data_IF_584305880136
#
_entry.id   IF_584305880136
#
_cell.length_a   1.000
_cell.length_b   1.000
_cell.length_c   1.000
_cell.angle_alpha   90.00
_cell.angle_beta   90.00
_cell.angle_gamma   90.00
#
_symmetry.space_group_name_H-M   'P 1'
#
loop_
_entity.id
_entity.type
_entity.pdbx_description
1 polymer ?
#
# COMPACT_ATOMS: atom_id res chain seq x y z
N UNK A 1 75.75 34.36 -63.25
CA UNK A 1 75.41 35.90 -63.36
C UNK A 1 73.81 36.25 -62.79
N UNK A 2 73.60 36.79 -62.61
CA UNK A 2 71.77 37.41 -62.46
C UNK A 2 71.64 36.53 -61.26
N UNK A 3 71.57 37.34 -60.43
CA UNK A 3 71.02 37.29 -58.85
C UNK A 3 69.25 37.51 -59.22
N UNK A 4 68.42 36.64 -58.34
CA UNK A 4 66.77 37.00 -58.38
C UNK A 4 66.37 37.77 -56.87
N UNK A 5 65.82 38.50 -56.39
CA UNK A 5 65.85 38.40 -54.46
C UNK A 5 64.22 38.19 -54.69
N UNK A 6 64.58 37.14 -53.27
CA UNK A 6 62.90 36.92 -52.75
C UNK A 6 62.17 37.66 -52.11
N UNK A 7 60.74 37.21 -52.59
CA UNK A 7 59.67 37.88 -51.92
C UNK A 7 59.13 37.43 -50.63
N UNK A 8 59.77 38.71 -49.35
CA UNK A 8 58.72 38.35 -48.47
C UNK A 8 57.19 38.28 -47.97
N UNK A 9 56.53 36.88 -47.69
CA UNK A 9 55.54 36.94 -47.58
C UNK A 9 55.05 37.08 -46.17
N UNK A 10 54.90 37.91 -45.69
CA UNK A 10 54.51 38.87 -44.51
C UNK A 10 52.86 38.08 -43.93
N UNK A 11 52.41 36.92 -43.54
CA UNK A 11 51.43 36.55 -43.41
C UNK A 11 50.65 37.13 -41.92
N UNK A 12 50.03 38.18 -42.20
CA UNK A 12 49.66 38.45 -41.08
C UNK A 12 48.60 38.14 -39.78
N UNK A 13 49.20 38.09 -38.30
CA UNK A 13 48.74 37.42 -37.08
C UNK A 13 47.62 38.01 -36.72
N UNK A 14 46.64 38.82 -36.94
CA UNK A 14 45.34 39.22 -36.41
C UNK A 14 44.20 38.51 -36.69
N UNK A 15 44.22 37.46 -37.86
CA UNK A 15 42.62 36.96 -37.50
C UNK A 15 42.55 36.23 -36.79
N UNK A 16 43.46 35.75 -36.05
CA UNK A 16 43.33 34.36 -34.85
C UNK A 16 42.80 34.97 -33.10
N UNK A 17 43.16 36.15 -33.01
CA UNK A 17 42.82 37.05 -31.87
C UNK A 17 41.14 37.26 -32.04
N UNK A 18 40.37 37.12 -32.52
CA UNK A 18 38.85 38.10 -32.47
C UNK A 18 37.94 36.65 -32.57
N UNK A 19 38.39 35.25 -32.65
CA UNK A 19 37.53 33.80 -32.70
C UNK A 19 37.63 33.65 -31.26
N UNK A 20 38.23 33.61 -30.62
CA UNK A 20 38.37 33.50 -29.32
C UNK A 20 37.66 33.89 -27.96
N UNK A 21 37.17 35.47 -28.33
CA UNK A 21 36.90 36.51 -27.70
C UNK A 21 35.26 36.06 -27.22
N UNK A 22 34.38 35.69 -28.11
CA UNK A 22 32.85 34.83 -28.17
C UNK A 22 32.63 34.15 -27.43
N UNK A 23 33.82 32.97 -27.37
CA UNK A 23 33.39 31.63 -26.52
C UNK A 23 33.14 31.63 -25.43
N UNK A 24 34.20 32.49 -24.14
CA UNK A 24 33.21 32.40 -23.42
C UNK A 24 32.08 33.02 -22.84
N UNK A 25 31.74 34.49 -23.83
CA UNK A 25 30.39 34.64 -23.55
C UNK A 25 29.32 33.98 -23.86
N UNK A 26 29.34 33.16 -24.48
CA UNK A 26 28.07 32.03 -25.16
C UNK A 26 28.17 31.03 -24.32
N UNK A 27 29.16 30.54 -23.69
CA UNK A 27 29.21 29.82 -22.53
C UNK A 27 28.62 30.13 -21.47
N UNK A 28 29.15 31.66 -20.96
CA UNK A 28 28.02 31.95 -20.04
C UNK A 28 26.79 32.36 -19.71
N UNK A 29 26.70 33.05 -20.93
CA UNK A 29 25.11 33.27 -21.67
C UNK A 29 24.24 31.78 -21.63
N UNK A 30 25.15 30.78 -21.66
CA UNK A 30 24.27 29.19 -21.97
C UNK A 30 23.73 28.64 -20.35
N UNK A 31 24.94 28.62 -19.64
CA UNK A 31 24.89 28.45 -18.17
C UNK A 31 23.89 29.13 -17.08
N UNK A 32 23.55 30.84 -17.73
CA UNK A 32 23.04 31.70 -16.92
C UNK A 32 21.19 31.72 -17.42
N UNK A 33 21.33 31.12 -18.81
CA UNK A 33 19.98 30.49 -19.66
C UNK A 33 19.58 29.09 -18.70
N UNK A 34 20.46 28.37 -18.68
CA UNK A 34 19.76 27.17 -18.46
C UNK A 34 19.56 27.52 -16.82
N UNK A 35 20.28 28.16 -15.68
CA UNK A 35 19.70 28.53 -14.63
C UNK A 35 18.50 29.02 -14.22
N UNK A 36 18.42 29.91 -15.30
CA UNK A 36 16.95 30.74 -15.10
C UNK A 36 16.02 29.80 -15.55
N UNK A 37 15.73 28.81 -16.32
CA UNK A 37 14.98 27.45 -16.67
C UNK A 37 14.20 27.16 -16.05
N UNK A 38 15.79 26.53 -14.83
CA UNK A 38 15.59 25.70 -13.70
C UNK A 38 15.12 26.20 -12.79
N UNK A 39 15.27 27.61 -12.53
CA UNK A 39 14.35 28.17 -11.41
C UNK A 39 12.92 28.28 -11.62
N UNK A 40 13.20 28.90 -13.36
CA UNK A 40 11.22 28.86 -13.23
C UNK A 40 10.39 27.30 -13.22
N UNK A 41 11.33 26.62 -13.93
CA UNK A 41 11.19 24.90 -13.78
C UNK A 41 10.40 25.12 -12.50
N UNK A 42 11.17 25.06 -11.45
CA UNK A 42 11.44 24.82 -9.76
C UNK A 42 10.29 25.73 -9.26
N UNK A 43 10.01 27.02 -9.80
CA UNK A 43 8.54 27.52 -9.60
C UNK A 43 7.41 26.88 -9.65
N UNK A 44 7.44 26.89 -11.18
CA UNK A 44 6.23 26.35 -11.87
C UNK A 44 5.68 25.25 -10.94
N UNK A 45 6.63 23.83 -10.58
CA UNK A 45 6.40 23.17 -9.87
C UNK A 45 5.95 22.96 -8.39
N UNK A 46 6.09 24.35 -7.71
CA UNK A 46 5.73 25.29 -6.34
C UNK A 46 4.42 25.43 -6.62
N UNK A 47 3.78 26.20 -8.06
CA UNK A 47 2.68 26.24 -7.94
C UNK A 47 1.41 25.34 -8.68
N UNK A 48 2.01 24.38 -8.84
CA UNK A 48 1.24 23.28 -9.92
C UNK A 48 0.91 22.23 -8.35
N UNK A 49 1.68 22.47 -6.99
CA UNK A 49 1.65 21.44 -6.02
C UNK A 49 0.84 22.49 -4.94
N UNK A 50 0.48 23.51 -5.06
CA UNK A 50 -0.21 24.56 -4.42
C UNK A 50 -1.64 24.64 -4.76
N UNK A 51 -2.06 23.85 -5.83
CA UNK A 51 -3.39 24.24 -6.87
C UNK A 51 -3.85 23.04 -6.84
N UNK A 52 -4.09 22.57 -5.26
CA UNK A 52 -5.27 21.31 -5.55
C UNK A 52 -6.43 21.89 -5.39
N UNK A 53 -7.34 21.39 -6.49
CA UNK A 53 -8.79 22.12 -6.18
C UNK A 53 -9.29 21.43 -5.24
N UNK A 54 -9.86 22.59 -4.38
CA UNK A 54 -10.74 22.63 -3.54
C UNK A 54 -12.07 21.37 -3.41
N UNK A 55 -12.39 20.60 -2.92
CA UNK A 55 -13.77 19.43 -3.32
C UNK A 55 -14.77 20.03 -2.26
N UNK A 56 -15.89 21.00 -2.92
CA UNK A 56 -16.97 21.40 -2.50
C UNK A 56 -17.86 20.06 -2.13
N UNK A 57 -18.11 19.37 -0.94
CA UNK A 57 -19.19 18.66 -0.74
C UNK A 57 -20.66 19.35 0.01
N UNK A 58 -21.40 18.84 -0.64
CA UNK A 58 -22.78 19.57 -0.43
C UNK A 58 -23.61 18.13 0.43
N UNK A 59 -23.87 18.86 1.82
CA UNK A 59 -24.81 18.14 2.53
C UNK A 59 -25.94 17.84 2.14
N UNK A 60 -26.56 17.18 2.50
CA UNK A 60 -28.49 16.54 2.95
C UNK A 60 -28.98 18.05 3.10
N UNK A 61 -28.74 18.81 4.48
CA UNK A 61 -28.64 20.03 4.90
C UNK A 61 -28.65 21.05 3.87
N UNK A 62 -28.31 20.84 2.72
CA UNK A 62 -28.37 22.37 1.75
C UNK A 62 -26.52 23.14 1.89
N UNK A 63 -25.83 22.77 2.96
CA UNK A 63 -24.53 23.69 3.55
C UNK A 63 -23.59 22.79 2.85
N UNK A 64 -22.66 23.63 2.39
CA UNK A 64 -21.51 23.21 1.65
C UNK A 64 -19.82 23.07 2.13
N UNK A 65 -19.58 22.09 2.70
CA UNK A 65 -18.09 22.39 3.40
C UNK A 65 -17.50 22.37 2.42
N UNK A 66 -15.98 22.82 2.52
CA UNK A 66 -14.69 22.77 1.80
C UNK A 66 -13.92 21.70 2.34
N UNK A 67 -13.56 20.66 1.29
CA UNK A 67 -13.17 19.61 2.04
C UNK A 67 -11.78 19.44 1.14
N UNK A 68 -10.67 19.88 2.17
CA UNK A 68 -8.99 19.92 1.86
C UNK A 68 -8.98 18.36 1.00
N UNK A 69 -8.26 18.97 0.11
CA UNK A 69 -7.41 17.44 -0.87
C UNK A 69 -6.33 16.92 0.21
N UNK A 70 -6.74 16.02 0.68
CA UNK A 70 -6.26 14.38 1.55
C UNK A 70 -4.82 14.27 0.65
N UNK A 71 -3.81 13.85 1.08
CA UNK A 71 -2.89 13.30 0.40
C UNK A 71 -3.32 11.68 0.44
N UNK A 72 -3.00 11.18 -1.00
CA UNK A 72 -3.31 9.83 -1.56
C UNK A 72 -3.17 8.95 -0.53
N UNK A 73 -2.08 9.13 -0.02
CA UNK A 73 -1.05 7.92 0.92
C UNK A 73 -1.53 8.59 2.18
N UNK A 74 -2.55 9.32 2.48
CA UNK A 74 -2.72 9.48 4.12
C UNK A 74 -3.82 8.33 4.44
N UNK A 75 -3.39 8.10 5.32
CA UNK A 75 -4.75 7.47 6.29
C UNK A 75 -4.73 7.27 7.54
N UNK A 76 -5.99 7.89 8.44
CA UNK A 76 -5.79 7.98 9.67
C UNK A 76 -5.39 7.05 10.25
N UNK A 77 -4.82 6.67 11.65
CA UNK A 77 -4.74 5.94 12.64
C UNK A 77 -5.96 5.13 13.07
N UNK A 78 -7.33 6.10 13.38
CA UNK A 78 -8.54 4.99 13.31
C UNK A 78 -8.71 3.92 12.43
N UNK A 79 -8.26 4.65 10.88
CA UNK A 79 -8.95 3.51 9.86
C UNK A 79 -7.17 2.31 10.07
N UNK A 80 -6.25 3.13 10.21
CA UNK A 80 -5.10 1.61 10.02
C UNK A 80 -5.98 0.73 11.23
N UNK A 81 -6.22 0.76 12.76
CA UNK A 81 -6.79 0.30 13.49
C UNK A 81 -7.43 -0.84 13.35
N UNK A 82 -8.74 -0.01 12.67
CA UNK A 82 -9.66 -0.67 12.39
C UNK A 82 -9.65 -1.88 11.33
N UNK A 83 -8.70 -1.56 10.01
CA UNK A 83 -8.62 -2.06 9.12
C UNK A 83 -7.67 -3.54 9.96
N UNK A 84 -6.74 -3.26 10.54
CA UNK A 84 -5.81 -4.46 10.81
C UNK A 84 -6.82 -5.39 12.10
N UNK A 85 -7.82 -4.94 12.79
CA UNK A 85 -8.71 -5.44 13.81
C UNK A 85 -9.64 -6.21 12.75
N UNK A 86 -10.13 -5.91 11.98
CA UNK A 86 -11.14 -6.34 11.23
C UNK A 86 -10.74 -7.26 10.23
N UNK A 87 -9.49 -7.19 9.44
CA UNK A 87 -9.01 -8.16 8.99
C UNK A 87 -8.00 -9.56 9.95
N UNK A 88 -7.75 -9.62 11.19
CA UNK A 88 -7.39 -10.55 12.15
C UNK A 88 -8.51 -11.12 12.38
N UNK A 89 -9.90 -10.66 12.81
CA UNK A 89 -11.01 -11.05 12.68
C UNK A 89 -11.41 -12.00 11.65
N UNK A 90 -11.34 -11.34 10.10
CA UNK A 90 -11.52 -12.13 8.95
C UNK A 90 -10.95 -13.57 9.15
N UNK A 91 -9.64 -13.41 9.60
CA UNK A 91 -8.40 -14.61 8.83
C UNK A 91 -8.42 -15.73 9.89
N UNK A 92 -8.98 -15.09 11.38
CA UNK A 92 -8.98 -16.34 12.45
C UNK A 92 -10.04 -16.38 13.03
N UNK A 93 -11.23 -16.17 12.86
CA UNK A 93 -12.64 -16.34 13.25
C UNK A 93 -12.74 -17.26 12.55
N UNK A 94 -13.27 -18.59 12.34
CA UNK A 94 -13.81 -19.25 11.66
C UNK A 94 -14.86 -20.31 12.59
N UNK A 95 -16.15 -19.76 12.00
CA UNK A 95 -16.83 -19.74 12.49
C UNK A 95 -18.40 -20.41 11.32
N UNK A 96 -18.41 -21.94 11.41
CA UNK A 96 -19.87 -22.11 9.90
C UNK A 96 -20.99 -22.48 10.88
N UNK A 97 -22.06 -21.40 10.51
CA UNK A 97 -23.31 -21.82 11.10
C UNK A 97 -23.90 -22.23 9.75
N UNK A 98 -23.07 -22.64 8.64
CA UNK A 98 -23.57 -23.72 7.42
C UNK A 98 -22.45 -24.10 7.26
N UNK A 99 -22.09 -25.49 6.82
CA UNK A 99 -21.27 -26.36 6.79
C UNK A 99 -20.48 -26.23 5.59
N UNK A 100 -21.36 -25.75 4.58
CA UNK A 100 -20.68 -25.70 3.17
C UNK A 100 -19.83 -24.30 2.81
N UNK A 101 -19.26 -23.44 4.01
CA UNK A 101 -18.89 -21.99 3.20
C UNK A 101 -17.23 -22.03 3.60
N UNK A 102 -17.06 -22.68 2.44
CA UNK A 102 -15.35 -22.83 2.41
C UNK A 102 -14.41 -22.46 0.84
N UNK A 103 -13.70 -22.41 0.05
CA UNK A 103 -13.23 -21.97 -1.11
C UNK A 103 -11.82 -23.33 -1.53
N UNK A 104 -12.11 -24.44 -2.15
CA UNK A 104 -10.95 -24.89 -2.57
C UNK A 104 -9.87 -24.41 -3.99
N UNK A 105 -8.77 -24.16 -3.35
CA UNK A 105 -7.83 -23.56 -4.08
C UNK A 105 -6.50 -24.58 -3.79
N UNK A 106 -5.98 -24.94 -5.15
CA UNK A 106 -4.82 -25.97 -5.13
C UNK A 106 -4.94 -27.41 -4.63
N UNK A 107 -6.42 -27.55 -4.63
CA UNK A 107 -6.95 -28.71 -3.46
C UNK A 107 -6.59 -29.10 -2.32
N UNK A 108 -6.43 -27.57 -1.72
CA UNK A 108 -6.81 -27.66 -0.20
C UNK A 108 -8.64 -27.08 -0.31
N UNK A 109 -8.40 -27.74 0.90
CA UNK A 109 -10.01 -26.83 1.40
C UNK A 109 -9.76 -25.66 2.48
N UNK A 110 -10.26 -24.36 2.18
CA UNK A 110 -10.06 -23.47 3.47
C UNK A 110 -11.20 -22.52 3.60
N UNK A 111 -11.56 -22.14 4.94
CA UNK A 111 -12.58 -21.36 5.16
C UNK A 111 -12.78 -20.28 4.23
N UNK A 112 -13.96 -19.83 4.21
CA UNK A 112 -14.20 -18.70 3.60
C UNK A 112 -13.66 -17.73 3.75
N UNK A 113 -14.14 -17.62 5.26
CA UNK A 113 -13.37 -16.05 5.90
C UNK A 113 -12.23 -16.30 5.79
N UNK A 114 -11.14 -17.20 5.68
CA UNK A 114 -9.41 -17.08 5.65
C UNK A 114 -9.08 -16.70 4.38
N UNK A 115 -9.76 -17.51 3.81
CA UNK A 115 -9.81 -17.30 1.87
C UNK A 115 -9.87 -15.78 1.73
N UNK A 116 -11.28 -15.05 2.36
CA UNK A 116 -11.59 -13.90 1.85
C UNK A 116 -10.16 -12.90 2.67
N UNK A 117 -9.80 -12.90 3.64
CA UNK A 117 -8.87 -11.81 4.58
C UNK A 117 -7.55 -12.27 3.43
N UNK A 118 -7.20 -13.44 2.82
CA UNK A 118 -5.88 -13.53 2.36
C UNK A 118 -6.27 -12.22 1.10
N UNK A 119 -7.42 -12.41 0.66
CA UNK A 119 -7.60 -10.98 -0.93
C UNK A 119 -6.94 -9.87 -0.28
N UNK A 120 -6.69 -9.17 1.39
CA UNK A 120 -5.88 -7.86 1.61
C UNK A 120 -5.11 -8.14 1.78
N UNK A 121 -4.29 -9.41 0.70
CA UNK A 121 -2.64 -9.55 1.18
C UNK A 121 -2.06 -9.47 -0.33
N UNK A 122 -0.81 -8.54 -0.66
CA UNK A 122 -0.57 -8.72 -2.20
C UNK A 122 -0.09 -9.85 -2.35
N UNK A 123 -0.67 -10.08 -4.16
CA UNK A 123 -0.64 -11.73 -4.69
C UNK A 123 0.86 -12.56 -4.75
N UNK A 124 1.74 -11.79 -4.59
CA UNK A 124 3.21 -12.42 -3.89
C UNK A 124 2.72 -13.04 -2.83
N UNK A 125 2.66 -12.94 -2.03
CA UNK A 125 2.60 -13.50 -0.22
C UNK A 125 1.64 -14.05 -0.28
N UNK A 126 0.49 -13.71 -0.52
CA UNK A 126 -0.93 -13.98 -0.60
C UNK A 126 -0.72 -15.78 -0.19
N UNK A 127 -0.31 -16.36 -1.37
CA UNK A 127 0.21 -18.07 -1.80
C UNK A 127 1.21 -19.24 -0.47
N UNK A 128 1.99 -17.48 0.21
CA UNK A 128 2.56 -18.45 1.20
C UNK A 128 2.03 -18.52 2.22
N UNK A 129 1.24 -17.00 2.52
CA UNK A 129 0.57 -17.16 3.54
C UNK A 129 -0.50 -18.01 4.06
N UNK A 130 -1.55 -18.34 3.05
CA UNK A 130 -2.35 -19.49 2.86
C UNK A 130 -1.25 -20.70 2.94
N UNK A 131 -0.51 -21.15 2.60
CA UNK A 131 0.42 -22.48 2.78
C UNK A 131 0.84 -22.43 4.35
N UNK A 132 1.71 -21.21 4.82
CA UNK A 132 1.92 -21.41 6.11
C UNK A 132 0.46 -21.56 6.54
N UNK A 133 -0.48 -20.95 7.06
CA UNK A 133 -1.24 -21.44 7.78
C UNK A 133 -1.94 -22.55 7.96
N UNK A 134 -2.18 -22.97 6.29
CA UNK A 134 -2.86 -24.24 6.55
C UNK A 134 -1.38 -25.55 7.18
N UNK A 135 -0.20 -25.03 6.97
CA UNK A 135 0.64 -26.33 8.21
C UNK A 135 0.74 -26.09 9.31
N UNK A 136 0.48 -24.68 9.07
CA UNK A 136 0.59 -24.59 11.30
C UNK A 136 -0.65 -25.07 11.57
N UNK A 137 -2.00 -25.09 11.48
CA UNK A 137 -3.10 -25.68 11.53
C UNK A 137 -3.53 -27.14 11.58
N UNK A 138 -2.73 -27.41 10.19
CA UNK A 138 -2.63 -28.90 9.51
C UNK A 138 -2.86 -30.13 11.64
N UNK A 139 -1.88 -30.29 11.90
CA UNK A 139 -2.02 -31.22 13.15
C UNK A 139 -3.13 -30.75 14.24
N UNK A 140 -2.77 -29.81 14.82
CA UNK A 140 -4.15 -29.81 15.85
C UNK A 140 -5.18 -29.33 15.95
N UNK A 141 -5.19 -28.44 15.06
CA UNK A 141 -6.79 -27.86 14.28
C UNK A 141 -7.06 -27.50 12.99
N UNK A 142 -7.42 -29.00 12.33
CA UNK A 142 -7.30 -29.15 10.38
C UNK A 142 -8.37 -28.55 10.44
N UNK A 143 -8.29 -27.62 9.40
CA UNK A 143 -9.14 -26.92 8.59
C UNK A 143 -11.00 -27.06 8.08
N UNK A 144 -10.13 -28.92 8.22
CA UNK A 144 -12.03 -30.06 7.98
C UNK A 144 -12.94 -29.34 9.01
N UNK A 145 -12.31 -29.30 10.00
CA UNK A 145 -12.94 -29.76 11.07
C UNK A 145 -13.98 -28.31 11.50
N UNK A 146 -13.63 -27.28 11.40
CA UNK A 146 -13.90 -25.98 11.18
C UNK A 146 -14.88 -25.91 10.07
N UNK A 147 -14.79 -26.41 9.11
CA UNK A 147 -15.33 -26.62 7.93
C UNK A 147 -16.85 -27.62 8.14
N UNK A 148 -16.53 -27.95 8.93
CA UNK A 148 -17.70 -29.19 9.35
C UNK A 148 -18.69 -28.12 9.93
N UNK A 149 -18.19 -27.76 10.85
CA UNK A 149 -18.52 -26.96 11.93
C UNK A 149 -18.52 -28.16 13.04
N UNK A 150 -17.16 -28.87 13.76
CA UNK A 150 -17.49 -29.45 14.68
C UNK A 150 -16.61 -28.31 15.53
N UNK A 151 -16.02 -27.93 15.32
CA UNK A 151 -15.19 -26.51 15.83
C UNK A 151 -15.08 -25.38 15.05
N UNK A 152 -15.18 -24.14 16.24
CA UNK A 152 -14.96 -22.40 15.98
C UNK A 152 -14.21 -22.22 16.41
N UNK A 153 -13.40 -21.34 16.26
CA UNK A 153 -12.85 -20.22 16.55
C UNK A 153 -12.98 -18.39 16.29
N UNK A 154 -12.62 -18.10 17.49
CA UNK A 154 -12.98 -16.64 17.71
C UNK A 154 -11.74 -15.72 18.23
N UNK A 155 -11.75 -14.47 17.56
CA UNK A 155 -10.28 -13.87 18.41
C UNK A 155 -11.26 -12.59 18.73
N UNK A 156 -9.93 -12.71 19.80
CA UNK A 156 -10.95 -11.11 21.17
C UNK A 156 -9.48 -10.23 21.08
N UNK A 157 -9.52 -9.18 20.33
CA UNK A 157 -8.92 -8.14 20.40
C UNK A 157 -8.21 -7.59 22.16
N UNK A 158 -7.50 -7.19 22.50
CA UNK A 158 -7.66 -6.83 24.32
C UNK A 158 -7.04 -5.47 23.77
N UNK A 159 -6.44 -4.88 23.86
CA UNK A 159 -5.94 -3.60 23.51
C UNK A 159 -5.71 -2.83 21.88
N UNK A 160 -6.08 -2.04 21.99
CA UNK A 160 -5.85 -0.69 20.80
C UNK A 160 -4.98 -1.35 20.09
N UNK A 161 -4.71 -1.31 18.91
CA UNK A 161 -3.81 -1.81 17.69
C UNK A 161 -2.67 -0.54 18.25
N UNK A 162 -1.58 -0.41 17.61
CA UNK A 162 -0.04 0.51 17.66
C UNK A 162 -0.05 0.81 16.58
N UNK A 163 -0.13 1.72 16.18
CA UNK A 163 0.30 2.27 14.87
C UNK A 163 1.89 3.57 14.96
N UNK A 164 2.77 2.15 13.83
CA UNK A 164 4.44 3.02 13.69
C UNK A 164 4.29 2.99 12.32
N UNK A 165 4.91 4.69 11.90
CA UNK A 165 4.83 5.01 10.53
C UNK A 165 6.14 4.55 9.97
N UNK A 166 6.26 3.70 8.75
CA UNK A 166 7.50 3.32 8.28
C UNK A 166 8.23 3.97 6.79
N UNK A 167 7.37 4.46 6.54
CA UNK A 167 8.05 5.49 4.95
C UNK A 167 6.27 6.08 4.49
N UNK A 168 6.77 7.17 3.59
CA UNK A 168 5.48 7.65 3.59
C UNK A 168 4.39 6.83 2.38
N UNK A 169 3.07 6.71 3.19
CA UNK A 169 1.90 5.68 2.68
C UNK A 169 2.07 4.14 3.54
N UNK A 170 2.81 3.65 4.33
CA UNK A 170 2.90 2.79 4.68
C UNK A 170 3.06 2.47 6.17
N UNK A 171 2.36 1.84 6.98
CA UNK A 171 2.41 1.87 8.54
C UNK A 171 3.06 0.30 8.92
N UNK A 172 3.76 0.18 9.99
CA UNK A 172 3.36 -1.13 11.15
C UNK A 172 2.34 -1.29 12.22
N UNK A 173 1.30 -2.23 11.53
CA UNK A 173 0.25 -2.27 12.90
C UNK A 173 0.39 -3.07 14.13
N UNK A 174 0.57 -3.34 15.22
CA UNK A 174 0.90 -4.07 15.79
C UNK A 174 -0.70 -4.40 16.49
N UNK A 175 -1.34 -5.78 16.28
CA UNK A 175 -2.29 -6.31 17.42
C UNK A 175 -2.07 -6.97 18.62
N UNK A 176 -2.17 -6.97 19.44
CA UNK A 176 -2.35 -7.86 20.47
C UNK A 176 -3.79 -8.92 20.95
N UNK A 177 -3.67 -10.47 20.61
CA UNK A 177 -4.95 -10.65 20.43
C UNK A 177 -4.73 -12.42 20.89
N UNK A 178 -6.02 -12.54 21.30
CA UNK A 178 -6.10 -13.92 21.74
C UNK A 178 -7.06 -14.84 20.87
N UNK A 179 -6.59 -15.94 20.39
CA UNK A 179 -7.70 -16.28 19.75
C UNK A 179 -8.25 -17.86 20.59
N UNK A 180 -9.19 -18.27 20.96
CA UNK A 180 -9.67 -18.97 21.36
C UNK A 180 -10.84 -20.22 20.26
N UNK A 181 -10.06 -21.23 20.17
CA UNK A 181 -10.39 -22.33 19.64
C UNK A 181 -11.61 -23.50 20.61
N UNK A 182 -12.75 -23.53 19.96
CA UNK A 182 -13.71 -24.57 20.74
C UNK A 182 -15.04 -25.37 19.65
N UNK A 183 -14.97 -26.32 20.40
CA UNK A 183 -15.83 -27.54 20.22
C UNK A 183 -17.00 -27.68 20.55
N UNK A 184 -18.25 -26.86 20.16
CA UNK A 184 -19.42 -26.69 20.03
C UNK A 184 -19.42 -25.24 20.82
N UNK A 185 -19.83 -25.28 22.15
CA UNK A 185 -19.71 -24.37 23.20
C UNK A 185 -18.44 -24.30 24.32
N UNK A 186 -17.69 -25.32 24.21
CA UNK A 186 -16.59 -25.48 25.00
C UNK A 186 -15.40 -25.22 24.45
N UNK A 187 -14.56 -24.22 25.38
CA UNK A 187 -13.54 -23.71 24.75
C UNK A 187 -12.25 -25.06 24.82
N UNK A 188 -11.59 -25.48 23.82
CA UNK A 188 -10.64 -26.52 23.99
C UNK A 188 -9.40 -25.91 23.90
N UNK A 189 -8.64 -25.16 23.66
CA UNK A 189 -7.45 -24.15 23.16
C UNK A 189 -7.50 -22.47 23.23
N UNK A 190 -6.66 -22.08 24.07
CA UNK A 190 -6.65 -20.30 23.49
C UNK A 190 -5.13 -20.17 23.10
N UNK A 191 -5.07 -19.30 22.07
CA UNK A 191 -3.82 -19.06 21.62
C UNK A 191 -3.45 -17.49 22.22
N UNK A 192 -2.41 -16.93 22.41
CA UNK A 192 -2.15 -15.45 22.17
C UNK A 192 -1.52 -15.47 20.91
N UNK A 193 -1.50 -14.73 20.42
CA UNK A 193 -0.77 -14.13 19.27
C UNK A 193 -0.84 -12.38 18.65
N UNK A 194 0.84 -12.07 18.63
CA UNK A 194 0.80 -11.18 18.42
C UNK A 194 1.10 -10.60 17.16
N UNK A 195 0.19 -10.01 16.26
CA UNK A 195 0.86 -9.30 14.90
C UNK A 195 1.48 -8.41 14.44
N UNK A 196 2.01 -8.31 13.80
CA UNK A 196 2.38 -6.77 13.22
C UNK A 196 1.84 -6.84 11.86
N UNK A 197 0.78 -6.01 11.33
CA UNK A 197 0.78 -6.06 9.75
C UNK A 197 1.49 -4.72 9.08
N UNK A 198 2.15 -5.39 8.29
CA UNK A 198 3.13 -3.80 7.56
C UNK A 198 1.49 -3.54 6.38
N UNK A 199 1.05 -2.30 6.15
CA UNK A 199 0.03 -2.16 5.50
C UNK A 199 0.57 -0.48 4.56
N UNK A 200 0.54 -0.56 3.39
CA UNK A 200 0.44 0.13 2.56
C UNK A 200 -0.84 0.81 2.11
N UNK A 201 -0.77 2.21 1.60
CA UNK A 201 -2.08 2.71 0.88
C UNK A 201 -1.81 2.08 -0.24
N UNK A 202 -3.50 2.40 -0.75
CA UNK A 202 -3.36 1.81 -2.28
C UNK A 202 -4.84 2.12 -3.02
N UNK A 203 -5.43 2.85 -4.10
CA UNK A 203 -6.28 2.91 -4.96
C UNK A 203 -7.28 1.94 -4.11
N UNK A 204 -8.48 2.81 -3.46
CA UNK A 204 -9.58 2.10 -3.00
C UNK A 204 -10.58 0.78 -4.66
N UNK A 205 -9.86 -0.59 -4.10
CA UNK A 205 -10.46 -0.83 -5.20
C UNK A 205 -11.72 -1.50 -5.57
N UNK A 206 -12.50 -1.74 -6.81
CA UNK A 206 -13.76 -2.11 -6.95
C UNK A 206 -14.20 -3.82 -6.95
N UNK A 207 -13.19 -4.28 -6.36
CA UNK A 207 -13.12 -5.78 -5.96
C UNK A 207 -14.09 -6.32 -5.50
N UNK A 208 -15.54 -6.35 -5.76
CA UNK A 208 -16.97 -7.11 -5.23
C UNK A 208 -16.52 -8.82 -4.49
N UNK A 209 -16.55 -8.89 -3.79
CA UNK A 209 -16.62 -10.04 -3.26
C UNK A 209 -17.86 -10.61 -4.15
N UNK A 210 -17.88 -12.10 -4.90
CA UNK A 210 -19.48 -12.92 -5.59
C UNK A 210 -19.55 -13.42 -4.67
N UNK A 211 -19.37 -13.41 -3.24
CA UNK A 211 -19.71 -14.60 -2.38
C UNK A 211 -21.60 -14.52 -2.13
N UNK A 212 -22.54 -14.57 -3.33
CA UNK A 212 -24.01 -15.11 -2.73
C UNK A 212 -24.38 -15.35 -1.18
N UNK A 213 -23.22 -16.30 -0.32
CA UNK A 213 -23.44 -16.73 0.98
C UNK A 213 -23.49 -16.10 1.98
N UNK A 214 -22.80 -14.80 2.07
CA UNK A 214 -22.27 -14.55 3.57
C UNK A 214 -22.50 -12.84 3.33
N UNK A 215 -23.69 -12.33 3.89
CA UNK A 215 -24.22 -10.71 3.44
C UNK A 215 -22.81 -9.87 4.53
N UNK A 216 -22.50 -10.76 5.83
CA UNK A 216 -21.73 -10.18 6.96
C UNK A 216 -20.34 -10.30 6.28
N UNK A 217 -19.77 -11.35 5.79
CA UNK A 217 -18.19 -11.47 4.96
C UNK A 217 -17.86 -10.26 4.15
N UNK A 218 -18.78 -10.52 3.26
CA UNK A 218 -19.04 -9.44 2.29
C UNK A 218 -19.03 -7.89 2.63
N UNK A 219 -19.72 -7.36 3.34
CA UNK A 219 -20.13 -5.75 4.07
C UNK A 219 -18.44 -5.91 5.14
N UNK A 220 -18.07 -6.87 5.66
CA UNK A 220 -16.94 -6.62 6.02
C UNK A 220 -15.38 -6.42 5.35
N UNK A 221 -15.78 -7.08 4.37
CA UNK A 221 -14.70 -7.42 3.15
C UNK A 221 -14.90 -5.82 2.39
N UNK A 222 -15.91 -5.62 1.83
CA UNK A 222 -16.10 -4.14 0.89
C UNK A 222 -15.81 -3.06 1.99
N UNK A 223 -15.82 -3.09 3.11
CA UNK A 223 -15.34 -2.08 3.97
C UNK A 223 -13.69 -2.00 3.98
N UNK A 224 -12.98 -3.02 4.03
CA UNK A 224 -11.58 -2.86 3.82
C UNK A 224 -11.11 -2.47 2.56
N UNK A 225 -11.68 -3.30 1.86
CA UNK A 225 -11.43 -2.61 0.28
C UNK A 225 -11.63 -1.00 0.10
N UNK A 226 -12.68 -0.54 0.58
CA UNK A 226 -12.90 1.17 -0.03
C UNK A 226 -12.28 1.29 1.27
N UNK A 227 -11.36 1.02 2.10
CA UNK A 227 -10.03 1.89 3.15
C UNK A 227 -9.03 2.16 2.27
N UNK A 228 -8.61 1.26 1.04
CA UNK A 228 -7.93 1.51 0.13
C UNK A 228 -6.29 1.35 0.79
N UNK A 229 -6.30 -0.20 1.51
CA UNK A 229 -5.14 -0.11 2.07
C UNK A 229 -4.89 -1.79 1.95
N UNK A 230 -3.81 -2.38 1.56
CA UNK A 230 -3.17 -3.64 1.27
C UNK A 230 -2.08 -4.06 2.72
N UNK A 231 -2.24 -5.16 2.73
CA UNK A 231 -1.48 -5.86 3.60
C UNK A 231 -0.01 -6.36 2.68
N UNK A 232 1.47 -5.76 2.66
CA UNK A 232 2.16 -6.25 2.08
C UNK A 232 3.18 -7.34 2.86
N UNK A 233 3.30 -7.34 4.64
CA UNK A 233 3.70 -8.05 5.23
C UNK A 233 2.99 -8.72 6.39
N UNK A 234 2.94 -10.11 7.05
CA UNK A 234 2.54 -10.15 8.70
C UNK A 234 4.05 -10.67 9.24
N UNK A 235 3.92 -10.13 10.21
CA UNK A 235 5.24 -10.36 11.53
C UNK A 235 4.01 -10.71 12.69
N UNK A 236 4.54 -12.69 12.86
CA UNK A 236 4.05 -12.34 14.21
C UNK A 236 4.98 -13.23 15.28
N UNK A 237 4.90 -12.91 16.48
CA UNK A 237 5.85 -12.31 17.27
C UNK A 237 5.50 -14.06 19.14
#
# INVERSE_FOLDING_TARGET
MTVSPGENNSSHPLEAKTRFGWMPIAIISTLLFNCFLTFKLLGLNKSAVSSRPYIYMQKSDGTTDKAEPVDELYRSEAVLKAYAQDWLKLAYTWRSKNPDLYVVERQRKYPLSLHTASQAIIPRYRETYLDSTSLKYSERFPFENYISGQHQSYVRVFEQPVVAPVEPGVWDVTVIATRTHAKGNSPIAQERFNHTLRIRAIDPGNKRLNTKQDSTLEKLFDRMQNQGLQIINISQY
#
